data_IF_899510748720
#
_entry.id   IF_899510748720
#
_cell.length_a   1.000
_cell.length_b   1.000
_cell.length_c   1.000
_cell.angle_alpha   90.00
_cell.angle_beta   90.00
_cell.angle_gamma   90.00
#
_symmetry.space_group_name_H-M   'P 1'
#
loop_
_entity.id
_entity.type
_entity.pdbx_description
1 polymer ?
#
# COMPACT_ATOMS: atom_id res chain seq x y z
N UNK A 1 19.84 -13.03 9.12
CA UNK A 1 19.40 -11.58 8.73
C UNK A 1 18.05 -11.70 8.47
N UNK A 2 17.08 -10.70 8.96
CA UNK A 2 15.80 -10.48 8.81
C UNK A 2 14.87 -10.54 7.17
N UNK A 3 14.27 -11.07 7.52
CA UNK A 3 12.82 -10.74 6.51
C UNK A 3 12.12 -9.40 6.84
N UNK A 4 11.89 -7.97 7.02
CA UNK A 4 11.12 -7.10 7.86
C UNK A 4 9.73 -6.68 6.38
N UNK A 5 8.43 -6.91 7.08
CA UNK A 5 7.30 -6.49 6.18
C UNK A 5 7.17 -5.26 7.06
N UNK A 6 6.96 -3.99 6.29
CA UNK A 6 6.25 -2.98 6.22
C UNK A 6 4.99 -2.82 5.18
N UNK A 7 4.30 -2.16 6.24
CA UNK A 7 2.95 -2.23 5.63
C UNK A 7 1.89 -1.28 6.28
N UNK A 8 1.13 -0.64 5.95
CA UNK A 8 0.00 0.46 6.49
C UNK A 8 -1.06 -0.40 7.16
N UNK A 9 -1.38 0.19 8.62
CA UNK A 9 -1.72 0.33 9.18
C UNK A 9 -3.08 0.62 9.29
N UNK A 10 -3.72 1.40 8.22
CA UNK A 10 -5.09 2.58 8.58
C UNK A 10 -5.34 1.77 7.43
N UNK A 11 -6.15 3.40 6.31
CA UNK A 11 -6.36 3.37 4.95
C UNK A 11 -5.30 3.48 3.87
N UNK A 12 -4.41 3.30 4.00
CA UNK A 12 -3.61 3.75 3.56
C UNK A 12 -2.93 5.46 3.33
N UNK A 13 -2.04 5.94 2.66
CA UNK A 13 -1.43 7.35 2.45
C UNK A 13 -1.06 7.51 4.02
N UNK A 14 -0.82 6.37 4.63
CA UNK A 14 0.18 6.75 6.21
C UNK A 14 1.76 7.15 5.93
N UNK A 15 2.85 7.15 5.04
CA UNK A 15 3.71 7.30 4.31
C UNK A 15 4.61 6.86 4.90
N UNK A 16 4.15 5.16 4.36
CA UNK A 16 4.95 4.12 4.11
C UNK A 16 6.28 4.34 3.05
N UNK A 17 6.46 5.26 2.04
CA UNK A 17 7.62 5.41 1.26
C UNK A 17 8.63 6.16 1.94
N UNK A 18 8.18 7.01 3.18
CA UNK A 18 9.00 7.73 3.52
C UNK A 18 9.95 6.43 5.09
N UNK A 19 8.95 5.36 5.19
CA UNK A 19 9.70 4.54 6.15
C UNK A 19 10.75 3.93 5.41
N UNK A 20 10.12 2.89 4.19
CA UNK A 20 10.46 1.82 3.44
C UNK A 20 12.15 2.71 2.98
N UNK A 21 11.80 4.03 2.57
CA UNK A 21 13.14 4.75 2.29
C UNK A 21 14.23 4.81 3.32
N UNK A 22 13.87 4.92 4.72
CA UNK A 22 14.70 5.09 5.74
C UNK A 22 15.37 3.42 5.83
N UNK A 23 14.83 2.43 5.80
CA UNK A 23 14.69 1.12 5.86
C UNK A 23 15.88 0.88 4.35
N UNK A 24 15.38 1.08 3.30
CA UNK A 24 16.03 0.72 1.92
C UNK A 24 17.50 1.31 2.00
N UNK A 25 18.13 1.81 2.17
CA UNK A 25 19.64 1.90 2.18
C UNK A 25 20.30 0.58 3.25
N UNK A 26 19.52 0.03 3.92
CA UNK A 26 20.37 -0.64 5.14
C UNK A 26 19.93 -2.05 4.93
N UNK A 27 19.37 -2.16 3.69
CA UNK A 27 18.77 -4.11 3.36
C UNK A 27 19.42 -4.01 2.03
N UNK A 28 19.87 -5.47 1.43
CA UNK A 28 19.85 -5.84 0.50
C UNK A 28 18.90 -5.96 -0.73
N UNK A 29 17.59 -6.18 -0.61
CA UNK A 29 16.60 -6.41 -1.22
C UNK A 29 15.20 -5.33 -0.73
N UNK A 30 14.85 -5.04 -1.67
CA UNK A 30 13.39 -4.26 -1.64
C UNK A 30 12.45 -4.99 -2.67
N UNK A 31 11.51 -5.68 -2.12
CA UNK A 31 10.44 -6.38 -2.52
C UNK A 31 8.69 -5.95 -2.70
N UNK A 32 8.47 -5.16 -4.13
CA UNK A 32 6.74 -4.98 -3.67
C UNK A 32 5.95 -6.55 -3.88
N UNK A 33 5.47 -6.90 -2.70
CA UNK A 33 4.17 -8.10 -2.40
C UNK A 33 3.32 -8.22 -3.06
N UNK A 34 2.61 -6.91 -3.42
CA UNK A 34 0.93 -6.76 -3.70
C UNK A 34 0.52 -5.46 -4.02
N UNK A 35 -0.61 -5.62 -4.91
CA UNK A 35 -1.13 -4.36 -5.68
C UNK A 35 -0.49 -4.70 -7.13
N UNK A 36 -0.54 -3.40 -7.62
CA UNK A 36 -0.34 -2.98 -9.39
C UNK A 36 0.28 -1.62 -8.99
N UNK A 37 -0.68 -0.94 -10.44
CA UNK A 37 -0.10 0.34 -10.55
C UNK A 37 -1.14 1.17 -9.82
N UNK A 38 -2.05 0.82 -8.89
CA UNK A 38 -3.06 1.35 -8.36
C UNK A 38 -2.36 2.21 -7.21
N UNK A 39 -1.51 1.68 -6.48
CA UNK A 39 -0.64 2.54 -5.31
C UNK A 39 0.17 3.78 -6.11
N UNK A 40 0.96 4.96 -5.22
CA UNK A 40 1.55 5.71 -5.56
C UNK A 40 2.68 5.74 -4.24
N UNK A 41 3.85 5.92 -4.47
CA UNK A 41 4.52 6.01 -3.38
C UNK A 41 5.47 6.98 -3.86
N UNK A 42 5.39 8.36 -2.91
CA UNK A 42 6.20 9.28 -3.34
C UNK A 42 7.48 9.47 -2.50
N UNK A 43 8.42 9.15 -2.73
CA UNK A 43 10.01 9.42 -2.28
C UNK A 43 10.35 10.55 -2.44
N UNK A 44 11.08 11.45 -1.26
CA UNK A 44 11.70 12.47 -1.38
C UNK A 44 13.58 11.98 -1.27
N UNK A 45 14.37 12.90 -2.70
CA UNK A 45 15.73 12.54 -2.45
C UNK A 45 16.61 13.41 -2.69
N UNK A 46 17.39 13.95 -2.07
CA UNK A 46 17.85 15.42 -2.25
C UNK A 46 17.04 16.44 -2.46
N UNK A 47 16.18 16.68 -1.80
CA UNK A 47 15.04 17.99 -2.74
C UNK A 47 14.24 17.03 -3.81
N UNK A 48 14.70 16.29 -4.43
CA UNK A 48 13.89 15.71 -5.89
C UNK A 48 12.68 14.53 -5.28
N UNK A 49 11.45 14.99 -5.93
CA UNK A 49 10.56 14.16 -5.83
C UNK A 49 10.05 13.08 -6.80
N UNK A 50 10.03 11.62 -6.36
CA UNK A 50 10.22 10.71 -7.00
C UNK A 50 8.64 9.87 -7.24
N UNK A 51 7.74 10.17 -7.47
CA UNK A 51 6.67 9.23 -7.96
C UNK A 51 6.30 7.47 -8.23
N UNK A 52 6.31 6.61 -7.73
CA UNK A 52 6.17 5.14 -8.05
C UNK A 52 5.13 4.32 -7.84
N UNK A 53 4.55 4.24 -8.67
CA UNK A 53 3.32 2.98 -8.68
C UNK A 53 3.98 1.47 -8.83
N UNK A 54 4.59 1.20 -9.57
CA UNK A 54 4.84 -0.46 -10.06
C UNK A 54 6.33 -0.55 -9.08
N UNK A 55 7.31 0.19 -9.44
CA UNK A 55 8.54 -0.21 -9.34
C UNK A 55 8.75 -0.02 -7.92
N UNK A 56 9.50 -0.81 -7.06
CA UNK A 56 9.44 -1.10 -5.21
C UNK A 56 10.50 0.33 -5.11
N UNK A 57 10.06 0.70 -3.54
CA UNK A 57 11.16 2.06 -3.37
C UNK A 57 12.18 1.85 -3.72
N UNK A 58 12.84 0.86 -3.27
CA UNK A 58 14.36 0.55 -3.73
C UNK A 58 14.98 0.78 -4.49
N UNK A 59 14.64 0.79 -5.49
CA UNK A 59 15.04 1.04 -7.12
C UNK A 59 15.66 2.26 -6.93
N UNK A 60 15.42 3.47 -5.81
CA UNK A 60 16.20 4.74 -6.21
C UNK A 60 17.49 4.62 -4.86
N UNK A 61 17.21 3.69 -4.32
CA UNK A 61 18.84 3.50 -3.87
C UNK A 61 19.54 2.45 -4.05
N UNK A 62 21.19 3.08 -4.28
CA UNK A 62 22.05 1.99 -5.10
C UNK A 62 22.29 1.16 -3.79
N UNK A 63 22.89 0.27 -4.57
CA UNK A 63 23.20 -1.28 -3.66
C UNK A 63 22.56 -1.97 -3.53
N UNK A 64 21.38 -1.57 -3.84
CA UNK A 64 19.56 -2.70 -3.41
C UNK A 64 19.32 -3.35 -4.45
N UNK A 65 18.99 -4.35 -4.32
CA UNK A 65 17.75 -5.37 -5.80
C UNK A 65 16.70 -5.09 -5.32
N UNK A 66 16.15 -4.06 -6.60
CA UNK A 66 14.04 -3.70 -6.61
C UNK A 66 13.82 -5.16 -6.89
N UNK A 67 13.01 -5.84 -6.24
CA UNK A 67 12.44 -7.11 -6.57
C UNK A 67 10.44 -6.93 -6.88
N UNK A 68 9.86 -6.79 -8.19
CA UNK A 68 8.44 -6.82 -8.04
C UNK A 68 8.05 -8.82 -7.62
N UNK A 69 7.76 -8.75 -6.60
CA UNK A 69 7.06 -10.26 -6.72
C UNK A 69 5.92 -10.53 -6.92
N UNK A 70 5.57 -12.08 -7.07
CA UNK A 70 4.41 -13.24 -7.51
C UNK A 70 3.13 -12.53 -7.44
N UNK A 71 2.98 -11.67 -5.99
CA UNK A 71 1.59 -11.37 -5.27
C UNK A 71 0.92 -10.12 -6.38
N UNK A 72 1.83 -9.05 -6.77
CA UNK A 72 1.86 -8.07 -7.86
C UNK A 72 1.54 -8.84 -8.99
N UNK A 73 0.30 -7.43 -9.36
CA UNK A 73 -0.34 -7.72 -10.99
C UNK A 73 -0.06 -6.05 -11.70
N UNK A 74 0.83 -6.25 -12.77
CA UNK A 74 1.49 -5.89 -13.36
C UNK A 74 1.10 -5.23 -15.02
N UNK A 75 1.01 -3.81 -15.00
CA UNK A 75 0.88 -3.51 -16.48
C UNK A 75 2.08 -3.06 -16.78
N UNK A 76 2.43 -3.58 -18.06
CA UNK A 76 3.65 -3.33 -18.44
C UNK A 76 4.06 -2.29 -19.41
N UNK A 77 3.21 -1.61 -19.82
CA UNK A 77 3.26 -0.42 -20.59
C UNK A 77 3.58 0.45 -19.49
N UNK A 78 2.91 0.55 -18.30
CA UNK A 78 2.94 1.43 -16.99
C UNK A 78 4.59 1.05 -15.99
N UNK A 79 5.04 -0.09 -16.54
CA UNK A 79 6.37 -0.53 -15.81
C UNK A 79 7.43 0.15 -16.70
N UNK A 80 7.07 0.02 -17.86
CA UNK A 80 8.38 0.45 -18.71
C UNK A 80 8.51 2.23 -18.87
N UNK A 81 7.13 2.81 -18.79
CA UNK A 81 7.12 4.20 -18.24
C UNK A 81 7.70 4.46 -17.43
N UNK A 82 7.56 3.67 -16.29
CA UNK A 82 8.47 4.19 -15.19
C UNK A 82 9.93 3.90 -15.16
N UNK A 83 10.14 3.53 -16.11
CA UNK A 83 11.75 2.43 -16.18
C UNK A 83 12.16 3.37 -17.11
N UNK A 84 11.91 3.88 -17.80
CA UNK A 84 12.32 5.19 -19.10
C UNK A 84 12.26 6.63 -18.21
N UNK A 85 11.26 6.65 -17.60
CA UNK A 85 11.59 7.99 -16.57
C UNK A 85 12.16 8.15 -15.44
N UNK A 86 13.05 6.78 -14.85
CA UNK A 86 13.84 7.07 -14.11
C UNK A 86 15.29 7.07 -14.80
N UNK A 87 15.29 6.17 -15.47
CA UNK A 87 16.17 6.17 -16.31
C UNK A 87 17.31 7.42 -17.04
N UNK A 88 16.42 8.39 -17.71
CA UNK A 88 16.20 9.27 -17.93
C UNK A 88 16.27 10.87 -16.78
N UNK A 89 16.71 10.43 -15.84
CA UNK A 89 17.28 10.66 -14.72
C UNK A 89 18.32 10.40 -14.02
N UNK A 90 18.83 9.36 -14.63
CA UNK A 90 20.42 8.27 -14.27
C UNK A 90 20.05 7.72 -12.91
N UNK A 91 18.72 7.29 -12.79
CA UNK A 91 18.42 6.19 -11.73
C UNK A 91 18.95 4.82 -12.57
N UNK A 92 19.93 4.26 -12.19
CA UNK A 92 20.04 2.42 -12.49
C UNK A 92 19.02 1.58 -12.03
N UNK A 93 18.06 1.25 -13.11
CA UNK A 93 16.96 0.52 -12.79
C UNK A 93 17.50 -1.35 -13.62
N UNK A 94 18.44 -1.10 -14.09
CA UNK A 94 19.17 -3.04 -14.35
C UNK A 94 19.32 -3.74 -13.69
N UNK A 95 18.94 -3.44 -12.16
CA UNK A 95 19.17 -4.83 -11.18
C UNK A 95 17.49 -4.82 -10.72
N UNK A 96 16.78 -4.24 -11.42
CA UNK A 96 15.54 -4.87 -11.06
C UNK A 96 14.87 -6.42 -11.30
N UNK A 97 14.42 -6.82 -10.49
CA UNK A 97 14.20 -8.77 -11.13
C UNK A 97 12.25 -8.25 -10.60
N UNK A 98 11.73 -9.04 -11.68
CA UNK A 98 10.43 -9.34 -12.24
C UNK A 98 9.89 -10.87 -12.13
N UNK A 99 9.08 -11.41 -10.69
CA UNK A 99 9.04 -12.56 -10.94
C UNK A 99 8.24 -13.11 -12.22
N UNK A 100 8.64 -14.39 -12.21
CA UNK A 100 8.04 -15.19 -14.02
C UNK A 100 6.61 -15.65 -13.32
N UNK A 101 6.46 -15.92 -12.49
CA UNK A 101 4.46 -16.06 -11.34
C UNK A 101 4.07 -14.82 -11.55
N UNK A 102 4.46 -13.62 -11.27
CA UNK A 102 3.22 -12.35 -11.67
C UNK A 102 2.62 -12.48 -12.91
N UNK A 103 1.29 -12.21 -12.36
CA UNK A 103 -0.04 -11.76 -13.42
C UNK A 103 0.42 -10.35 -13.91
N UNK A 104 0.28 -10.37 -15.19
CA UNK A 104 -0.48 -9.33 -16.16
C UNK A 104 -1.43 -8.84 -16.32
N UNK A 105 -1.57 -6.95 -16.18
CA UNK A 105 -2.85 -6.93 -16.45
C UNK A 105 -2.89 -6.63 -18.13
N UNK A 106 -3.42 -7.22 -18.63
CA UNK A 106 -3.89 -7.12 -20.52
C UNK A 106 -5.26 -5.72 -20.59
N UNK A 107 -5.08 -5.30 -21.61
CA UNK A 107 -5.68 -4.45 -22.32
C UNK A 107 -7.13 -4.69 -21.86
N UNK A 108 -7.65 -5.49 -21.89
CA UNK A 108 -8.91 -6.01 -21.60
C UNK A 108 -9.19 -5.60 -19.81
N UNK A 109 -8.91 -6.20 -19.01
CA UNK A 109 -8.90 -6.14 -17.67
C UNK A 109 -9.22 -4.23 -17.62
N UNK A 110 -8.33 -3.21 -17.78
CA UNK A 110 -8.57 -2.08 -17.97
C UNK A 110 -9.68 -1.47 -18.70
N UNK A 111 -10.28 -2.57 -19.54
CA UNK A 111 -11.68 -2.13 -20.28
C UNK A 111 -13.04 -2.04 -19.45
N UNK A 112 -12.90 -3.69 -19.15
CA UNK A 112 -13.44 -4.44 -18.15
C UNK A 112 -13.67 -3.46 -16.59
N UNK A 113 -13.01 -3.36 -16.35
CA UNK A 113 -12.94 -2.23 -14.97
C UNK A 113 -13.74 -0.97 -15.25
N UNK A 114 -13.07 -0.16 -15.96
CA UNK A 114 -13.91 1.24 -16.45
C UNK A 114 -15.26 0.86 -16.59
N UNK A 115 -15.48 -0.02 -17.81
CA UNK A 115 -16.83 -0.74 -17.85
C UNK A 115 -17.66 -0.86 -16.87
N UNK A 116 -17.69 -1.22 -15.88
CA UNK A 116 -18.08 -2.14 -14.88
C UNK A 116 -18.06 -1.16 -13.49
N UNK A 117 -17.25 -0.68 -13.21
CA UNK A 117 -17.44 0.91 -12.34
C UNK A 117 -18.68 1.78 -13.07
N UNK A 118 -18.84 2.16 -14.25
CA UNK A 118 -19.84 2.90 -15.04
C UNK A 118 -21.03 1.90 -14.64
N UNK A 119 -21.29 0.63 -15.26
CA UNK A 119 -22.62 0.26 -14.77
C UNK A 119 -23.20 0.38 -13.62
N UNK A 120 -22.20 -0.19 -12.52
CA UNK A 120 -22.91 -0.24 -10.95
C UNK A 120 -23.03 1.58 -10.89
N UNK A 121 -22.76 2.40 -11.50
CA UNK A 121 -23.34 3.78 -11.37
C UNK A 121 -22.95 4.15 -9.43
N UNK A 122 -24.16 4.44 -8.84
CA UNK A 122 -24.21 4.57 -7.60
C UNK A 122 -24.05 4.14 -6.30
N UNK A 123 -23.65 2.29 -7.04
CA UNK A 123 -23.19 1.04 -5.90
C UNK A 123 -21.94 1.23 -6.52
N UNK A 124 -20.85 2.28 -7.34
CA UNK A 124 -19.66 2.00 -7.46
C UNK A 124 -18.51 1.49 -6.24
N UNK A 125 -17.12 0.87 -6.67
CA UNK A 125 -16.66 1.18 -5.50
C UNK A 125 -15.65 2.05 -5.21
N UNK A 126 -15.23 2.73 -6.32
CA UNK A 126 -14.47 3.78 -6.71
C UNK A 126 -13.30 3.38 -6.84
N UNK A 127 -12.65 2.23 -8.02
CA UNK A 127 -11.60 1.56 -8.53
C UNK A 127 -11.38 3.04 -9.03
N UNK A 128 -9.95 2.31 -9.08
CA UNK A 128 -8.63 3.47 -9.83
C UNK A 128 -9.00 3.67 -11.70
N UNK A 129 -9.60 2.06 -12.40
CA UNK A 129 -10.02 2.20 -13.51
C UNK A 129 -8.71 1.42 -13.96
N UNK A 130 -7.65 0.84 -13.22
CA UNK A 130 -6.37 0.35 -14.22
C UNK A 130 -6.11 -0.92 -14.19
N UNK A 131 -7.62 -1.87 -14.05
CA UNK A 131 -7.64 -3.58 -14.40
C UNK A 131 -7.49 -3.96 -12.98
N UNK A 132 -6.89 -3.70 -11.95
CA UNK A 132 -6.34 -4.56 -11.50
C UNK A 132 -7.00 -5.44 -10.22
N UNK A 133 -8.84 -5.06 -9.88
CA UNK A 133 -9.54 -5.81 -9.84
C UNK A 133 -9.73 -7.16 -10.54
N UNK A 134 -10.32 -7.04 -11.83
CA UNK A 134 -10.11 -7.67 -13.17
C UNK A 134 -9.34 -8.66 -13.11
N UNK A 135 -7.84 -8.02 -12.94
CA UNK A 135 -6.45 -9.19 -13.20
C UNK A 135 -6.52 -10.05 -11.65
N UNK A 136 -6.70 -9.85 -10.78
CA UNK A 136 -6.93 -10.51 -9.67
C UNK A 136 -8.22 -11.63 -9.88
N UNK A 137 -9.44 -11.10 -10.17
CA UNK A 137 -10.26 -12.09 -10.49
C UNK A 137 -9.90 -13.28 -10.79
N UNK A 138 -9.05 -13.10 -12.22
CA UNK A 138 -8.50 -14.12 -13.59
C UNK A 138 -7.07 -14.75 -12.87
N UNK A 139 -6.97 -14.12 -12.03
CA UNK A 139 -5.99 -14.94 -11.11
C UNK A 139 -6.64 -16.46 -10.35
N UNK A 140 -7.25 -15.75 -9.32
CA UNK A 140 -8.05 -16.46 -8.60
C UNK A 140 -9.08 -17.37 -9.37
N UNK A 141 -9.45 -17.17 -10.41
CA UNK A 141 -10.25 -17.69 -11.70
C UNK A 141 -8.97 -19.04 -12.23
N UNK A 142 -8.41 -18.99 -12.36
CA UNK A 142 -6.73 -19.43 -12.98
C UNK A 142 -6.91 -19.53 -14.33
N UNK A 143 -7.85 -18.13 -14.78
CA UNK A 143 -7.49 -17.61 -16.07
C UNK A 143 -6.68 -16.54 -17.09
N UNK A 144 -5.51 -15.91 -15.48
CA UNK A 144 -4.80 -15.14 -15.85
C UNK A 144 -3.81 -15.86 -16.84
N UNK A 145 -2.84 -14.10 -17.37
CA UNK A 145 -1.72 -14.26 -18.27
C UNK A 145 -0.49 -14.36 -17.05
N UNK A 146 0.55 -14.99 -16.97
CA UNK A 146 1.79 -14.61 -16.12
C UNK A 146 3.24 -14.35 -17.35
N UNK A 147 3.71 -13.37 -16.03
CA UNK A 147 5.26 -12.96 -16.94
C UNK A 147 5.95 -14.18 -17.82
N UNK A 148 5.68 -15.08 -17.29
CA UNK A 148 6.56 -16.37 -18.11
C UNK A 148 6.29 -16.97 -19.69
N UNK A 149 4.38 -16.05 -19.50
CA UNK A 149 3.83 -16.69 -20.55
C UNK A 149 4.19 -16.27 -21.64
N UNK A 150 4.31 -14.66 -21.52
CA UNK A 150 4.87 -14.11 -22.64
C UNK A 150 6.30 -14.54 -23.45
N UNK A 151 6.68 -15.19 -23.73
CA UNK A 151 8.06 -16.42 -23.81
C UNK A 151 7.82 -17.22 -24.72
N UNK A 152 6.48 -17.45 -24.76
CA UNK A 152 5.86 -18.75 -25.55
C UNK A 152 4.95 -18.03 -26.49
N UNK A 153 5.19 -17.87 -27.21
CA UNK A 153 3.70 -16.94 -27.91
C UNK A 153 2.03 -18.20 -28.34
N UNK A 154 2.38 -19.13 -28.76
CA UNK A 154 1.55 -20.11 -28.74
C UNK A 154 0.34 -20.14 -27.34
N UNK A 155 1.60 -20.48 -26.04
CA UNK A 155 0.78 -20.33 -24.52
C UNK A 155 0.06 -19.41 -24.56
N UNK A 156 0.57 -18.02 -24.92
CA UNK A 156 0.07 -17.04 -24.70
C UNK A 156 -0.93 -16.68 -25.03
N UNK A 157 -0.94 -17.01 -26.35
CA UNK A 157 -2.51 -17.00 -27.41
C UNK A 157 -3.42 -17.73 -27.18
N UNK A 158 -3.19 -18.97 -26.39
CA UNK A 158 -3.99 -19.90 -25.84
C UNK A 158 -4.58 -19.12 -24.56
N UNK A 159 -3.83 -18.71 -23.47
CA UNK A 159 -4.36 -18.08 -22.31
C UNK A 159 -5.34 -16.78 -22.68
N UNK A 160 -4.81 -15.82 -23.58
CA UNK A 160 -5.37 -14.70 -23.89
C UNK A 160 -6.72 -15.33 -24.65
N UNK A 161 -7.30 -16.29 -25.55
CA UNK A 161 -8.47 -16.87 -25.98
C UNK A 161 -8.93 -17.02 -24.92
N UNK A 162 -8.90 -17.80 -24.11
CA UNK A 162 -9.57 -18.65 -23.24
C UNK A 162 -9.90 -17.83 -22.11
N UNK A 163 -9.24 -16.57 -21.65
CA UNK A 163 -10.05 -15.68 -21.02
C UNK A 163 -10.73 -14.32 -21.49
N UNK A 164 -10.40 -14.25 -23.09
CA UNK A 164 -11.60 -13.27 -23.88
C UNK A 164 -12.75 -13.82 -24.30
N UNK A 165 -12.84 -14.92 -24.33
CA UNK A 165 -14.61 -15.87 -24.49
C UNK A 165 -14.86 -14.91 -23.53
N UNK A 166 -15.23 -15.31 -21.95
CA UNK A 166 -15.46 -15.09 -21.07
C UNK A 166 -15.67 -13.53 -21.18
N UNK A 167 -15.03 -12.51 -21.55
CA UNK A 167 -14.63 -11.14 -20.87
C UNK A 167 -15.55 -10.19 -22.12
N UNK A 168 -15.42 -11.36 -23.85
CA UNK A 168 -16.16 -10.76 -24.83
C UNK A 168 -17.65 -11.02 -24.65
N UNK A 169 -17.95 -11.95 -24.04
CA UNK A 169 -19.02 -12.48 -24.04
C UNK A 169 -20.26 -11.34 -22.98
N UNK A 170 -19.93 -11.03 -21.86
CA UNK A 170 -19.81 -10.08 -21.01
C UNK A 170 -19.77 -8.42 -22.13
N UNK A 171 -18.54 -8.45 -22.60
CA UNK A 171 -18.70 -7.27 -23.32
C UNK A 171 -19.76 -6.44 -24.39
N UNK A 172 -20.19 -7.74 -25.06
CA UNK A 172 -20.94 -7.71 -26.28
C UNK A 172 -22.36 -7.98 -25.60
N UNK A 173 -22.89 -8.97 -25.08
CA UNK A 173 -24.06 -9.21 -24.94
C UNK A 173 -24.87 -8.79 -23.18
N UNK A 174 -23.49 -7.88 -22.36
CA UNK A 174 -24.47 -7.63 -21.07
C UNK A 174 -24.27 -5.78 -21.33
N UNK A 175 -22.89 -5.10 -21.80
CA UNK A 175 -22.40 -3.90 -22.20
C UNK A 175 -23.01 -3.40 -23.24
N UNK A 176 -22.75 -4.03 -24.05
CA UNK A 176 -23.22 -3.49 -25.80
C UNK A 176 -21.71 -2.82 -26.17
N UNK A 177 -20.82 -3.68 -25.91
CA UNK A 177 -19.39 -2.92 -26.67
C UNK A 177 -18.70 -4.20 -27.19
N UNK A 178 -17.82 -3.31 -28.39
CA UNK A 178 -17.23 -4.10 -29.34
C UNK A 178 -16.46 -5.37 -28.69
N UNK A 179 -15.91 -6.28 -28.98
CA UNK A 179 -15.38 -7.21 -28.70
C UNK A 179 -13.99 -6.57 -28.85
N UNK A 180 -13.10 -7.56 -27.94
CA UNK A 180 -11.07 -7.79 -27.68
C UNK A 180 -11.27 -8.65 -28.59
N UNK A 181 -9.99 -8.32 -29.91
CA UNK A 181 -9.66 -9.66 -30.27
C UNK A 181 -7.99 -10.25 -29.82
N UNK A 182 -7.94 -11.78 -30.10
CA UNK A 182 -6.88 -12.44 -29.44
C UNK A 182 -5.45 -11.59 -29.76
N UNK A 183 -5.47 -11.26 -31.42
CA UNK A 183 -4.23 -10.57 -31.81
C UNK A 183 -3.87 -9.79 -31.61
N UNK A 184 -4.96 -8.55 -31.11
CA UNK A 184 -4.36 -7.25 -30.89
C UNK A 184 -3.99 -7.27 -29.32
N UNK A 185 -4.51 -8.18 -28.91
CA UNK A 185 -3.87 -8.02 -27.22
C UNK A 185 -2.62 -9.25 -26.98
N UNK A 186 -2.48 -10.01 -27.85
CA UNK A 186 -1.44 -11.05 -27.88
C UNK A 186 -0.03 -10.16 -28.71
N UNK A 187 -0.42 -9.39 -29.28
CA UNK A 187 0.56 -8.50 -29.93
C UNK A 187 1.58 -7.02 -29.58
N UNK A 188 0.32 -6.91 -28.64
CA UNK A 188 0.46 -5.63 -27.46
C UNK A 188 1.52 -6.50 -26.05
N UNK A 189 0.94 -7.44 -25.81
CA UNK A 189 1.65 -7.76 -24.72
C UNK A 189 3.32 -8.23 -25.21
N UNK A 190 3.26 -9.21 -26.30
CA UNK A 190 4.76 -9.67 -26.98
C UNK A 190 5.67 -8.02 -27.21
N UNK A 191 4.72 -7.30 -27.48
CA UNK A 191 5.68 -6.37 -27.50
C UNK A 191 6.52 -5.79 -26.67
N UNK A 192 6.64 -6.53 -25.59
CA UNK A 192 7.18 -5.88 -24.33
C UNK A 192 8.36 -6.90 -23.90
N UNK A 193 8.34 -8.42 -24.54
CA UNK A 193 8.82 -9.45 -23.96
C UNK A 193 10.07 -9.69 -24.25
N UNK A 194 10.92 -9.17 -25.15
CA UNK A 194 12.29 -8.81 -25.12
C UNK A 194 12.95 -7.96 -24.42
N UNK A 195 11.96 -6.76 -24.00
CA UNK A 195 12.74 -5.58 -23.22
C UNK A 195 13.11 -6.13 -22.09
N UNK A 196 11.48 -7.34 -21.48
CA UNK A 196 11.30 -7.58 -19.91
C UNK A 196 12.68 -8.75 -20.02
N UNK A 197 12.11 -9.51 -20.91
CA UNK A 197 13.24 -11.19 -19.95
C UNK A 197 14.34 -11.03 -19.75
N UNK A 198 15.35 -10.09 -19.91
CA UNK A 198 16.78 -9.64 -19.06
C UNK A 198 16.50 -9.63 -17.36
N UNK A 199 15.17 -9.04 -17.18
CA UNK A 199 14.81 -9.08 -15.39
C UNK A 199 13.58 -10.06 -15.24
N UNK A 200 13.70 -11.11 -15.91
CA UNK A 200 12.89 -12.36 -15.23
C UNK A 200 13.40 -13.03 -14.17
N UNK A 201 12.97 -13.52 -13.53
CA UNK A 201 13.59 -14.47 -12.49
C UNK A 201 12.62 -15.53 -11.84
N UNK A 202 13.13 -16.94 -11.17
CA UNK A 202 12.27 -17.03 -9.70
C UNK A 202 12.46 -16.37 -8.45
N UNK A 203 11.86 -15.56 -8.43
CA UNK A 203 12.02 -14.20 -7.35
C UNK A 203 11.95 -15.21 -6.21
N UNK A 204 11.12 -15.96 -5.77
CA UNK A 204 11.00 -17.19 -4.71
C UNK A 204 12.24 -17.74 -4.47
N UNK A 205 13.09 -18.63 -5.52
CA UNK A 205 14.46 -18.90 -5.41
C UNK A 205 14.88 -17.83 -5.08
N UNK A 206 15.47 -16.74 -5.65
CA UNK A 206 16.48 -15.72 -5.00
C UNK A 206 16.35 -15.17 -3.73
N UNK A 207 15.25 -14.78 -3.29
CA UNK A 207 15.13 -14.41 -2.17
C UNK A 207 14.94 -15.32 -0.83
N UNK A 208 14.73 -16.38 -1.32
CA UNK A 208 15.11 -17.34 -0.20
C UNK A 208 16.68 -18.37 -0.08
N UNK A 209 17.30 -17.81 -1.50
CA UNK A 209 18.76 -18.37 -1.36
C UNK A 209 19.73 -17.00 -0.50
N UNK A 210 19.28 -15.58 -1.04
CA UNK A 210 19.63 -14.40 -0.14
C UNK A 210 19.27 -14.43 0.81
N UNK A 211 18.40 -14.96 1.50
CA UNK A 211 18.23 -14.83 2.58
C UNK A 211 19.05 -16.08 3.90
N UNK A 212 18.97 -17.14 3.19
CA UNK A 212 20.14 -18.34 3.27
C UNK A 212 21.52 -17.81 3.47
N UNK A 213 22.14 -17.07 2.42
CA UNK A 213 22.79 -16.08 2.25
C UNK A 213 23.46 -15.04 3.80
N UNK A 214 22.43 -15.17 4.49
CA UNK A 214 22.11 -13.23 5.82
C UNK A 214 22.05 -12.54 4.95
N UNK A 215 21.35 -11.86 3.50
CA UNK A 215 20.99 -10.81 3.41
C UNK A 215 19.45 -10.69 3.78
N UNK A 216 19.31 -8.92 4.07
CA UNK A 216 18.82 -8.12 4.56
C UNK A 216 17.22 -8.19 3.79
N UNK A 217 16.19 -8.56 3.73
CA UNK A 217 14.99 -8.43 2.89
C UNK A 217 13.87 -7.58 3.10
N UNK A 218 14.18 -6.86 2.93
CA UNK A 218 12.27 -5.49 2.90
C UNK A 218 11.32 -5.90 2.02
N UNK A 219 10.10 -6.37 2.71
CA UNK A 219 8.96 -6.47 2.07
C UNK A 219 7.88 -5.25 2.45
N UNK A 220 7.88 -4.38 0.88
CA UNK A 220 6.61 -3.43 1.22
C UNK A 220 5.19 -3.71 0.24
N UNK A 221 4.53 -3.16 1.05
CA UNK A 221 2.98 -3.37 0.74
C UNK A 221 2.48 -2.22 -0.04
N UNK A 222 1.81 -2.74 -1.32
CA UNK A 222 1.32 -1.52 -1.93
C UNK A 222 0.32 -0.40 -1.30
N UNK A 223 -0.69 -1.53 -0.11
CA UNK A 223 -1.59 -0.46 0.26
C UNK A 223 -1.51 -0.88 1.95
N UNK A 224 -2.82 -0.25 2.73
CA UNK A 224 -2.93 -0.78 4.27
C UNK A 224 -3.95 -1.76 4.69
N UNK A 225 -3.60 -2.17 5.97
CA UNK A 225 -4.89 -3.34 6.31
C UNK A 225 -6.59 -3.05 6.11
N UNK A 226 -7.07 -2.07 6.35
CA UNK A 226 -8.06 -1.30 6.53
C UNK A 226 -8.97 -1.91 4.29
N UNK A 227 -7.43 -1.76 3.62
CA UNK A 227 -7.65 -2.09 2.61
C UNK A 227 -7.90 -3.07 1.82
N UNK A 228 -7.02 -3.91 2.84
CA UNK A 228 -6.74 -5.49 2.25
C UNK A 228 -8.33 -6.31 1.76
N UNK A 229 -8.30 -7.00 1.02
CA UNK A 229 -9.32 -7.95 0.54
C UNK A 229 -10.63 -8.95 1.47
N UNK A 230 -9.14 -8.86 2.66
CA UNK A 230 -9.59 -10.14 3.64
C UNK A 230 -10.17 -9.65 4.67
N UNK A 231 -9.52 -8.49 5.19
CA UNK A 231 -9.45 -8.15 6.83
C UNK A 231 -9.82 -6.64 6.84
N UNK A 232 -10.03 -6.04 5.24
CA UNK A 232 -10.42 -4.31 5.30
C UNK A 232 -11.54 -4.21 5.62
N UNK A 233 -12.04 -3.24 4.94
CA UNK A 233 -13.50 -2.61 5.07
C UNK A 233 -14.15 -3.07 3.56
N UNK A 234 -14.54 -3.99 3.59
CA UNK A 234 -15.07 -4.84 2.09
C UNK A 234 -16.41 -4.19 2.33
N UNK A 235 -17.20 -3.94 1.15
CA UNK A 235 -16.11 -3.73 -0.63
C UNK A 235 -14.93 -3.16 -0.70
N UNK A 236 -15.24 -1.59 0.06
CA UNK A 236 -14.44 -0.88 -0.08
C UNK A 236 -12.56 -0.72 -0.12
N UNK A 237 -12.30 -1.97 -0.64
CA UNK A 237 -11.33 -1.96 -0.57
C UNK A 237 -10.35 -2.65 -1.65
N UNK A 238 -8.68 -2.83 -1.74
CA UNK A 238 -8.06 -3.64 -2.59
C UNK A 238 -8.28 -4.73 -2.84
N UNK A 239 -7.67 -5.72 -4.29
CA UNK A 239 -8.39 -6.93 -4.68
C UNK A 239 -7.05 -7.60 -4.10
N UNK A 240 -6.31 -7.17 -3.35
CA UNK A 240 -4.91 -8.12 -2.89
C UNK A 240 -5.07 -8.44 -1.65
N UNK A 241 -3.98 -8.82 -0.54
CA UNK A 241 -3.94 -8.66 0.20
C UNK A 241 -2.37 -8.38 0.82
N UNK A 242 -3.10 -6.77 1.23
CA UNK A 242 -2.05 -6.07 1.91
C UNK A 242 -1.84 -6.09 3.78
N UNK A 243 -1.84 -7.54 3.83
CA UNK A 243 -1.39 -8.00 5.50
C UNK A 243 -0.23 -8.21 5.56
N UNK A 244 0.49 -8.87 6.48
CA UNK A 244 1.65 -9.39 6.84
C UNK A 244 1.44 -10.80 6.19
N UNK A 245 0.56 -11.91 6.45
CA UNK A 245 0.03 -12.86 5.35
C UNK A 245 0.27 -12.67 3.86
N UNK A 246 -0.29 -11.76 3.41
CA UNK A 246 0.22 -11.58 1.86
C UNK A 246 1.19 -11.20 1.43
N UNK A 247 2.19 -10.60 2.39
CA UNK A 247 3.66 -10.42 1.85
C UNK A 247 4.50 -12.20 1.71
N UNK A 248 3.98 -12.80 2.37
CA UNK A 248 4.29 -14.42 3.00
C UNK A 248 4.12 -15.04 1.23
N UNK A 249 2.93 -14.36 0.69
CA UNK A 249 2.54 -15.37 -0.36
C UNK A 249 2.90 -14.56 -1.30
N UNK A 250 3.08 -13.19 -1.50
CA UNK A 250 2.92 -12.64 -2.79
C UNK A 250 4.59 -12.25 -2.69
N UNK A 251 5.68 -13.05 -1.93
CA UNK A 251 7.00 -12.92 -2.43
C UNK A 251 7.75 -14.05 -2.39
N UNK A 252 6.81 -15.43 -2.23
CA UNK A 252 7.27 -16.86 -1.30
C UNK A 252 8.11 -16.89 -0.53
N UNK A 253 8.32 -15.87 0.38
CA UNK A 253 8.80 -16.10 1.91
C UNK A 253 7.99 -16.54 2.60
N UNK A 254 8.80 -17.93 2.96
CA UNK A 254 7.81 -18.69 4.47
C UNK A 254 7.45 -17.68 5.62
N UNK A 255 6.05 -17.65 6.06
CA UNK A 255 6.25 -17.26 7.63
C UNK A 255 6.94 -17.49 8.61
N UNK A 256 7.78 -17.96 8.93
CA UNK A 256 8.68 -18.48 9.38
C UNK A 256 10.03 -17.68 9.44
N UNK A 257 9.94 -17.12 8.86
CA UNK A 257 11.22 -16.32 7.98
C UNK A 257 11.21 -14.77 8.09
N UNK A 258 9.72 -14.73 8.45
CA UNK A 258 9.43 -13.15 8.75
C UNK A 258 10.26 -12.91 10.12
N UNK A 259 11.17 -11.64 10.30
CA UNK A 259 11.43 -11.39 11.66
C UNK A 259 10.45 -10.41 12.14
N UNK A 260 10.09 -9.58 11.52
CA UNK A 260 9.45 -7.88 11.92
C UNK A 260 8.33 -8.18 11.09
N UNK A 261 7.74 -7.05 11.55
CA UNK A 261 6.30 -6.83 10.98
C UNK A 261 6.14 -5.13 11.29
N UNK A 262 5.95 -4.48 10.37
CA UNK A 262 6.72 -3.01 11.13
C UNK A 262 5.11 -2.09 10.36
N UNK A 263 4.62 -1.69 11.40
CA UNK A 263 2.91 -1.08 10.48
C UNK A 263 3.29 0.36 10.77
N UNK A 264 2.80 1.29 9.76
CA UNK A 264 3.07 2.78 9.56
C UNK A 264 2.06 3.22 9.85
N UNK A 265 1.42 4.00 10.60
CA UNK A 265 0.55 5.04 11.22
C UNK A 265 0.56 6.76 11.23
N UNK A 266 -0.47 7.23 10.58
CA UNK A 266 -0.08 8.64 11.04
C UNK A 266 -0.78 8.85 12.37
N UNK A 267 -0.63 10.19 12.86
CA UNK A 267 -0.44 10.47 14.12
C UNK A 267 -2.49 11.47 14.04
N UNK A 268 -2.94 11.08 12.43
CA UNK A 268 -4.63 11.63 12.54
C UNK A 268 -4.72 9.96 11.46
N UNK A 269 -6.15 9.97 10.35
CA UNK A 269 -6.46 8.95 10.04
C UNK A 269 -6.65 9.62 8.80
N UNK A 270 -6.48 9.20 7.92
CA UNK A 270 -6.99 9.91 6.43
C UNK A 270 -7.39 8.35 5.34
N UNK A 271 -8.42 8.53 4.85
CA UNK A 271 -9.35 7.86 3.48
C UNK A 271 -9.51 8.66 2.16
N UNK A 272 -9.06 7.18 1.11
CA UNK A 272 -9.11 7.87 0.14
C UNK A 272 -10.25 6.92 -0.54
N UNK A 273 -11.25 7.53 -1.23
CA UNK A 273 -12.47 7.06 -1.69
C UNK A 273 -13.47 6.79 -0.40
N UNK A 274 -14.40 5.97 -0.98
CA UNK A 274 -15.69 5.52 -0.60
C UNK A 274 -15.57 4.48 0.35
N UNK A 275 -17.24 4.33 1.57
CA UNK A 275 -16.62 3.44 2.71
C UNK A 275 -16.60 4.20 3.66
N UNK A 276 -17.15 3.33 4.97
CA UNK A 276 -16.93 3.49 6.54
C UNK A 276 -15.66 4.31 6.53
N UNK A 277 -15.69 5.55 7.70
CA UNK A 277 -14.86 5.98 8.25
C UNK A 277 -15.85 6.83 9.53
N UNK A 278 -15.30 6.06 10.88
CA UNK A 278 -16.16 6.57 11.87
C UNK A 278 -15.41 7.95 12.89
N UNK A 279 -14.15 8.06 12.24
CA UNK A 279 -13.42 9.29 12.85
C UNK A 279 -13.58 10.74 11.85
N UNK A 280 -14.58 10.04 10.60
CA UNK A 280 -14.19 11.56 9.61
C UNK A 280 -14.57 12.76 10.12
N UNK A 281 -14.12 13.38 9.86
CA UNK A 281 -14.48 15.23 9.78
C UNK A 281 -14.99 15.82 8.71
N UNK A 282 -15.93 16.56 8.94
CA UNK A 282 -16.34 17.20 7.77
C UNK A 282 -16.42 18.57 8.49
N UNK A 283 -16.40 19.29 9.39
CA UNK A 283 -15.96 20.58 9.97
C UNK A 283 -14.66 21.16 9.67
N UNK A 284 -14.17 22.29 10.39
CA UNK A 284 -12.77 23.14 10.36
C UNK A 284 -11.62 22.34 10.89
N UNK A 285 -12.10 21.37 11.63
CA UNK A 285 -10.82 20.68 11.99
C UNK A 285 -10.19 19.83 10.80
N UNK A 286 -11.34 19.11 10.14
CA UNK A 286 -10.85 17.65 9.43
C UNK A 286 -10.18 18.69 7.72
N UNK A 287 -11.12 19.77 7.65
CA UNK A 287 -9.85 21.17 6.82
C UNK A 287 -8.98 21.40 7.25
N UNK A 288 -8.67 21.85 7.93
CA UNK A 288 -7.12 21.88 9.04
C UNK A 288 -6.42 20.86 9.06
N UNK A 289 -6.93 19.62 9.22
CA UNK A 289 -6.24 18.54 9.30
C UNK A 289 -5.33 18.17 7.42
N UNK A 290 -6.14 18.74 6.89
CA UNK A 290 -6.26 18.60 5.38
C UNK A 290 -5.22 19.13 4.70
N UNK A 291 -5.09 20.89 4.83
CA UNK A 291 -4.52 21.62 4.40
C UNK A 291 -2.74 21.79 5.49
N UNK A 292 -2.89 21.81 6.52
CA UNK A 292 -1.93 21.36 7.15
C UNK A 292 -1.17 20.14 7.15
N UNK A 293 -1.74 19.11 6.59
CA UNK A 293 -1.41 17.63 6.15
C UNK A 293 -0.54 17.61 4.91
N UNK A 294 -1.03 18.74 4.12
CA UNK A 294 -1.07 18.34 2.78
C UNK A 294 -1.85 16.68 2.24
N UNK A 295 -3.14 16.82 2.69
CA UNK A 295 -3.47 15.49 2.34
C UNK A 295 -4.54 16.09 0.91
N UNK A 296 -3.70 15.44 -0.14
CA UNK A 296 -4.37 15.49 -1.03
C UNK A 296 -3.44 14.53 -2.01
N UNK A 297 -4.00 13.94 -2.98
CA UNK A 297 -3.62 12.71 -4.00
C UNK A 297 -2.71 13.24 -4.80
N UNK A 298 -1.36 12.60 -4.77
CA UNK A 298 -0.03 12.87 -5.45
C UNK A 298 -0.18 12.70 -7.07
N UNK A 299 -1.27 12.27 -7.81
CA UNK A 299 -1.20 11.76 -8.82
C UNK A 299 -2.65 12.71 -9.52
N UNK A 300 -3.74 12.76 -8.56
CA UNK A 300 -5.31 13.34 -8.97
C UNK A 300 -5.04 14.52 -8.42
N UNK A 301 -4.37 15.19 -7.31
CA UNK A 301 -4.96 16.28 -6.62
C UNK A 301 -6.25 15.84 -5.66
N UNK A 302 -6.93 15.08 -5.77
CA UNK A 302 -7.80 15.15 -5.39
C UNK A 302 -7.67 15.01 -3.96
N UNK A 303 -8.94 15.46 -3.02
CA UNK A 303 -8.73 15.42 -1.43
C UNK A 303 -8.65 14.50 -0.95
N UNK A 304 -7.92 14.15 0.45
CA UNK A 304 -8.61 13.08 0.90
C UNK A 304 -9.48 13.21 2.72
N UNK A 305 -10.33 12.34 2.80
CA UNK A 305 -10.64 12.51 3.89
C UNK A 305 -9.65 12.34 4.95
N UNK A 306 -10.33 13.47 6.07
CA UNK A 306 -9.37 13.31 7.19
C UNK A 306 -10.29 13.23 8.49
N UNK A 307 -9.36 12.52 9.63
CA UNK A 307 -10.13 12.72 10.48
C UNK A 307 -9.20 12.02 11.91
N UNK A 308 -9.51 11.73 13.31
CA UNK A 308 -8.99 11.49 14.39
C UNK A 308 -8.16 10.12 14.27
N UNK A 309 -7.15 9.88 15.23
CA UNK A 309 -6.53 8.94 15.26
C UNK A 309 -7.47 8.00 15.79
N UNK A 310 -7.75 6.42 15.55
CA UNK A 310 -8.37 5.55 15.89
C UNK A 310 -7.37 4.16 15.96
N UNK A 311 -7.59 4.20 17.34
CA UNK A 311 -6.90 3.11 18.13
C UNK A 311 -7.53 1.84 18.42
N UNK A 312 -8.79 1.89 17.59
CA UNK A 312 -9.44 0.64 17.52
C UNK A 312 -9.05 0.01 16.25
N UNK A 313 -8.87 0.85 15.24
CA UNK A 313 -8.20 0.35 14.07
C UNK A 313 -6.58 -0.03 13.91
N UNK A 314 -6.22 0.74 14.39
CA UNK A 314 -4.61 0.48 15.14
C UNK A 314 -4.68 -1.08 16.00
N UNK A 315 -5.35 -1.28 16.73
CA UNK A 315 -5.45 -2.22 17.90
C UNK A 315 -5.80 -3.99 16.29
N UNK A 316 -6.66 -3.31 15.88
CA UNK A 316 -7.20 -4.49 14.88
C UNK A 316 -6.15 -4.79 13.75
N UNK A 317 -5.13 -3.88 13.15
CA UNK A 317 -4.10 -3.74 12.60
C UNK A 317 -3.31 -4.55 12.79
N UNK A 318 -2.36 -4.22 14.71
CA UNK A 318 -1.37 -4.94 15.56
C UNK A 318 -2.42 -6.53 15.34
N UNK A 319 -3.19 -6.83 15.71
CA UNK A 319 -3.50 -7.68 16.13
C UNK A 319 -3.83 -9.15 14.62
N UNK A 320 -4.03 -8.59 13.93
CA UNK A 320 -4.11 -9.10 11.64
C UNK A 320 -3.13 -9.47 11.51
N UNK A 321 -2.17 -8.80 11.73
CA UNK A 321 -0.69 -8.45 11.23
C UNK A 321 0.54 -9.10 12.02
N UNK A 322 0.24 -9.38 13.56
CA UNK A 322 1.16 -9.88 14.30
C UNK A 322 2.39 -8.87 14.17
N UNK A 323 1.94 -6.95 14.42
CA UNK A 323 3.20 -6.22 14.15
C UNK A 323 3.71 -6.31 15.76
N UNK A 324 5.21 -6.11 15.05
CA UNK A 324 6.42 -6.00 16.22
C UNK A 324 6.60 -4.44 16.25
N UNK A 325 6.18 -3.32 15.47
CA UNK A 325 6.84 -2.53 15.42
C UNK A 325 5.72 -1.66 14.87
N UNK A 326 5.35 0.32 15.32
CA UNK A 326 5.18 0.66 14.65
C UNK A 326 5.79 2.12 14.03
N UNK A 327 5.95 3.20 12.78
CA UNK A 327 6.17 3.91 12.37
C UNK A 327 4.72 5.10 12.83
N UNK A 328 5.00 5.92 13.77
CA UNK A 328 4.24 6.95 13.85
C UNK A 328 4.69 8.10 12.94
N UNK A 329 3.38 8.59 11.88
CA UNK A 329 3.95 9.92 10.77
C UNK A 329 3.73 11.16 10.96
N UNK A 330 3.90 11.83 10.75
CA UNK A 330 3.21 13.45 10.90
C UNK A 330 2.48 13.58 11.93
N UNK A 331 3.51 13.51 13.37
CA UNK A 331 2.78 14.09 14.12
C UNK A 331 3.32 15.66 14.31
N UNK A 332 4.11 16.44 13.63
CA UNK A 332 4.24 17.42 13.52
C UNK A 332 2.58 18.34 12.81
N UNK A 333 2.37 17.65 12.49
CA UNK A 333 0.64 18.11 11.89
C UNK A 333 -0.33 18.54 12.94
N UNK A 334 -0.04 18.19 13.78
CA UNK A 334 -0.79 18.49 15.25
C UNK A 334 -0.58 19.61 16.16
N UNK A 335 0.37 20.11 15.85
CA UNK A 335 1.73 21.38 16.20
C UNK A 335 0.61 22.43 16.71
N UNK A 336 0.20 23.00 17.51
CA UNK A 336 -0.93 24.23 17.57
C UNK A 336 -2.11 23.92 18.43
N UNK A 337 -2.74 22.48 18.44
CA UNK A 337 -4.02 22.21 18.62
C UNK A 337 -3.91 21.96 20.72
N UNK A 338 -4.80 22.24 21.32
CA UNK A 338 -4.51 21.82 22.69
C UNK A 338 -4.95 20.78 23.52
N UNK A 339 -6.25 20.28 22.56
CA UNK A 339 -6.77 19.03 22.86
C UNK A 339 -6.31 17.72 22.04
N UNK A 340 -6.17 17.10 21.50
CA UNK A 340 -6.37 15.84 20.46
C UNK A 340 -7.16 14.52 20.33
N UNK A 341 -8.45 14.39 20.17
CA UNK A 341 -9.44 13.81 20.34
C UNK A 341 -8.80 12.37 20.09
N UNK A 342 -8.79 11.44 20.39
CA UNK A 342 -8.37 9.66 19.99
C UNK A 342 -9.74 8.93 20.01
N UNK A 343 -9.97 8.45 19.26
CA UNK A 343 -11.20 7.37 19.15
C UNK A 343 -10.57 6.03 19.90
N UNK A 344 -11.10 5.92 20.61
CA UNK A 344 -10.71 4.52 21.90
C UNK A 344 -11.75 3.50 21.75
N UNK A 345 -13.11 3.63 21.39
CA UNK A 345 -13.61 2.83 21.15
C UNK A 345 -14.94 3.31 20.20
N UNK A 346 -15.93 2.15 20.08
CA UNK A 346 -17.42 2.75 18.69
C UNK A 346 -18.43 2.75 19.57
N UNK A 347 -19.59 3.29 19.38
CA UNK A 347 -20.96 3.33 20.12
C UNK A 347 -21.84 3.16 18.59
N UNK A 348 -22.44 2.00 18.95
CA UNK A 348 -22.96 1.14 17.46
C UNK A 348 -24.84 0.97 18.54
N UNK A 349 -25.65 1.72 18.27
CA UNK A 349 -27.24 1.67 18.91
C UNK A 349 -27.23 1.74 20.51
N UNK A 350 -26.24 2.90 21.18
CA UNK A 350 -26.04 2.71 22.37
C UNK A 350 -25.21 1.40 23.08
N UNK A 351 -24.53 0.99 22.05
CA UNK A 351 -23.57 -0.63 22.38
C UNK A 351 -21.91 -0.28 22.27
N UNK A 352 -21.89 0.10 23.19
CA UNK A 352 -20.18 0.40 23.52
C UNK A 352 -19.41 -1.08 22.81
N UNK A 353 -18.21 -0.31 21.99
CA UNK A 353 -16.88 -1.98 20.95
C UNK A 353 -16.05 -1.09 20.98
N UNK A 354 -15.36 -2.25 21.89
CA UNK A 354 -13.75 -1.58 22.20
C UNK A 354 -12.84 -2.84 20.86
N UNK A 355 -13.86 -3.09 20.35
CA UNK A 355 -13.14 -3.66 19.32
C UNK A 355 -13.87 -3.40 17.77
N UNK A 356 -13.10 -4.01 16.45
CA UNK A 356 -13.62 -3.42 15.00
C UNK A 356 -15.16 -4.87 14.96
N UNK A 357 -16.48 -3.87 14.61
CA UNK A 357 -17.28 -4.43 14.61
C UNK A 357 -17.16 -5.60 13.45
N UNK A 358 -17.75 -6.79 13.41
CA UNK A 358 -17.73 -7.58 12.28
C UNK A 358 -18.85 -7.41 11.23
N UNK A 359 -19.69 -6.64 11.66
CA UNK A 359 -20.76 -6.95 10.83
C UNK A 359 -20.86 -5.10 10.75
N UNK A 360 -20.72 -5.22 8.96
CA UNK A 360 -20.55 -4.45 8.32
C UNK A 360 -21.69 -3.10 8.20
N UNK A 361 -22.47 -3.56 8.63
CA UNK A 361 -23.57 -2.46 8.97
C UNK A 361 -23.14 -1.67 10.48
N UNK A 362 -23.10 -2.40 11.11
CA UNK A 362 -22.45 -2.10 12.72
C UNK A 362 -21.68 -1.07 12.92
N UNK A 363 -20.57 -0.85 11.62
CA UNK A 363 -18.99 -0.66 11.66
C UNK A 363 -19.68 1.03 10.57
N UNK A 364 -20.55 0.27 9.33
CA UNK A 364 -21.02 2.01 9.17
C UNK A 364 -21.47 3.24 9.66
N UNK A 365 -22.37 2.26 10.84
CA UNK A 365 -22.93 3.30 11.90
C UNK A 365 -22.61 3.35 13.15
N UNK A 366 -21.14 3.33 13.03
CA UNK A 366 -20.31 3.35 14.35
C UNK A 366 -20.04 5.18 14.46
N UNK A 367 -19.98 5.19 15.79
CA UNK A 367 -19.91 6.65 16.20
C UNK A 367 -18.74 6.58 16.94
N UNK A 368 -17.50 7.10 16.71
CA UNK A 368 -16.71 7.39 17.63
C UNK A 368 -16.60 7.95 19.13
N UNK A 369 -16.08 7.47 19.87
CA UNK A 369 -15.86 7.34 21.52
C UNK A 369 -14.77 7.74 21.43
N UNK A 370 -14.11 9.19 21.79
CA UNK A 370 -13.21 10.32 21.90
C UNK A 370 -12.65 10.09 23.61
N UNK A 371 -11.40 9.48 23.86
CA UNK A 371 -10.31 10.25 24.48
C UNK A 371 -9.79 11.74 24.27
N UNK A 372 -9.55 12.40 25.39
CA UNK A 372 -8.58 13.82 24.63
C UNK A 372 -7.45 13.68 25.91
N UNK A 373 -6.71 13.96 24.61
CA UNK A 373 -4.85 14.43 25.50
C UNK A 373 -4.46 15.64 25.14
N UNK A 374 -3.53 15.95 25.95
CA UNK A 374 -3.13 17.12 25.76
C UNK A 374 -2.27 17.14 24.12
N UNK A 375 -2.77 18.72 23.81
CA UNK A 375 -2.21 19.26 22.63
C UNK A 375 -0.75 19.87 23.16
N UNK A 376 0.16 20.29 21.56
CA UNK A 376 1.58 20.98 22.21
C UNK A 376 1.09 22.13 21.07
N UNK A 377 2.14 23.72 21.33
CA UNK A 377 2.51 24.60 20.65
C UNK A 377 3.68 24.45 20.10
N UNK A 378 4.27 24.44 20.44
CA UNK A 378 5.92 24.09 20.33
C UNK A 378 6.35 23.52 18.67
N UNK A 379 6.93 24.06 17.89
CA UNK A 379 7.38 23.40 16.36
C UNK A 379 8.03 21.92 16.92
N UNK A 380 7.65 21.01 16.43
CA UNK A 380 8.67 19.88 16.94
C UNK A 380 9.83 19.33 15.13
N UNK A 381 9.19 20.36 14.47
CA UNK A 381 9.64 19.90 13.09
C UNK A 381 11.76 19.80 13.31
N UNK A 382 12.16 20.16 13.92
CA UNK A 382 13.85 20.72 14.75
C UNK A 382 13.76 19.18 15.59
N UNK A 383 13.17 18.66 16.07
CA UNK A 383 13.36 17.48 17.15
C UNK A 383 14.05 16.06 16.39
N UNK A 384 14.81 15.11 17.34
CA UNK A 384 15.80 14.80 16.84
C UNK A 384 16.06 13.53 17.54
N UNK A 385 15.80 13.92 18.93
CA UNK A 385 15.35 12.52 19.88
C UNK A 385 14.34 13.11 20.18
N UNK A 386 13.37 11.72 21.08
CA UNK A 386 12.48 11.46 21.65
C UNK A 386 12.19 12.57 22.92
N UNK A 387 13.66 12.82 23.55
CA UNK A 387 13.44 13.87 24.76
C UNK A 387 13.39 15.10 24.68
N UNK A 388 13.78 15.40 23.25
CA UNK A 388 13.61 16.84 22.51
C UNK A 388 12.09 17.41 22.14
N UNK A 389 11.19 16.51 22.04
CA UNK A 389 9.80 16.23 21.69
C UNK A 389 8.98 17.26 23.58
N UNK A 390 8.12 18.46 23.50
CA UNK A 390 7.27 18.72 24.41
C UNK A 390 6.76 17.08 25.25
N UNK A 391 6.63 17.48 26.30
CA UNK A 391 5.85 16.39 27.31
C UNK A 391 4.69 15.85 26.84
N UNK A 392 3.99 16.83 26.14
CA UNK A 392 2.55 16.31 25.66
C UNK A 392 2.67 15.83 24.53
N UNK A 393 3.55 15.80 23.25
CA UNK A 393 3.81 15.18 22.37
C UNK A 393 4.48 13.87 22.90
N UNK A 394 5.63 13.78 24.24
CA UNK A 394 5.93 12.47 24.60
C UNK A 394 4.73 11.45 24.54
N UNK A 395 3.55 11.85 25.83
CA UNK A 395 2.58 11.58 25.89
C UNK A 395 1.66 11.13 25.21
N UNK A 396 1.57 12.23 24.59
CA UNK A 396 0.46 11.68 23.11
C UNK A 396 1.35 10.33 21.91
N UNK A 397 2.55 10.13 22.17
CA UNK A 397 3.03 8.87 21.47
C UNK A 397 3.01 7.83 22.08
N UNK A 398 3.38 7.98 24.05
CA UNK A 398 3.08 6.78 24.67
C UNK A 398 1.84 5.88 24.65
N UNK A 399 0.52 6.85 24.52
CA UNK A 399 -1.26 6.51 25.36
C UNK A 399 -1.27 5.98 23.62
N UNK A 400 -0.58 6.02 22.32
CA UNK A 400 -0.87 5.60 21.10
C UNK A 400 -0.09 4.29 20.88
N UNK A 401 0.37 4.26 21.50
CA UNK A 401 1.49 2.39 21.89
C UNK A 401 0.93 2.16 22.80
N UNK A 402 0.66 2.30 23.83
CA UNK A 402 -0.06 1.82 24.77
C UNK A 402 -1.85 0.92 24.16
N UNK A 403 -2.48 2.18 23.38
CA UNK A 403 -3.88 1.97 22.98
C UNK A 403 -3.77 1.09 21.91
N UNK A 404 -2.24 1.04 21.24
CA UNK A 404 -2.12 0.20 19.85
C UNK A 404 -2.43 -0.94 20.48
N UNK A 405 -1.34 -0.97 21.46
CA UNK A 405 -0.82 -2.71 22.05
C UNK A 405 0.41 -2.64 21.40
N UNK A 406 1.26 -1.69 20.58
CA UNK A 406 2.44 -2.25 19.82
C UNK A 406 3.72 -1.12 20.13
N UNK A 407 4.85 -0.97 20.22
CA UNK A 407 5.43 -0.10 20.96
C UNK A 407 5.53 0.68 18.72
N UNK A 408 6.10 1.99 19.60
CA UNK A 408 6.04 3.18 18.50
C UNK A 408 7.82 3.51 18.25
N UNK A 409 8.52 2.22 17.22
CA UNK A 409 10.02 2.36 17.02
C UNK A 409 10.42 4.10 16.43
N UNK A 410 9.44 4.18 15.39
CA UNK A 410 9.57 5.30 14.94
C UNK A 410 8.82 6.49 14.69
N UNK A 411 9.38 7.97 14.79
CA UNK A 411 8.16 9.11 15.08
C UNK A 411 9.04 9.81 14.17
N UNK A 412 8.05 10.21 13.12
CA UNK A 412 8.04 11.43 12.26
C UNK A 412 7.47 12.59 12.17
N UNK A 413 8.68 13.92 12.23
CA UNK A 413 8.22 15.27 13.00
C UNK A 413 8.26 16.11 11.40
N UNK A 414 8.29 15.52 10.74
CA UNK A 414 8.36 16.70 9.40
C UNK A 414 8.47 15.75 8.21
N UNK A 415 8.23 16.52 6.90
CA UNK A 415 8.36 15.67 5.90
C UNK A 415 9.84 15.27 5.28
N UNK A 416 10.84 16.06 5.86
CA UNK A 416 12.16 15.20 5.01
C UNK A 416 12.88 13.67 6.18
N UNK A 417 13.27 12.89 5.08
CA UNK A 417 14.29 12.10 5.56
C UNK A 417 14.82 12.01 6.77
N UNK A 418 15.03 13.00 7.48
CA UNK A 418 15.96 13.21 7.85
C UNK A 418 14.57 13.66 9.54
N UNK A 419 13.70 14.17 9.03
CA UNK A 419 12.94 14.43 10.45
C UNK A 419 11.86 12.99 10.59
N UNK A 420 12.79 12.18 11.34
CA UNK A 420 12.32 10.83 11.83
C UNK A 420 13.06 10.36 12.92
N UNK A 421 13.00 10.97 14.26
CA UNK A 421 13.10 10.23 15.54
C UNK A 421 12.98 8.58 15.88
N UNK A 422 14.23 8.28 15.70
CA UNK A 422 14.14 6.69 15.74
C UNK A 422 14.31 5.72 17.46
N UNK A 423 13.29 5.58 17.86
CA UNK A 423 13.37 5.41 18.93
C UNK A 423 13.72 3.83 19.33
N UNK A 424 13.40 2.67 18.37
CA UNK A 424 14.20 1.41 18.34
C UNK A 424 14.67 1.12 16.78
N UNK A 425 15.33 0.45 16.59
CA UNK A 425 16.03 -0.09 15.49
C UNK A 425 14.87 -0.70 14.78
N UNK A 426 14.94 -0.56 13.82
CA UNK A 426 13.74 -1.85 13.04
C UNK A 426 14.27 -2.76 12.12
N UNK A 427 15.41 -3.07 12.63
CA UNK A 427 16.20 -4.06 11.47
C UNK A 427 17.19 -4.68 12.55
N UNK A 428 17.22 -4.33 13.72
CA UNK A 428 18.08 -5.28 14.69
C UNK A 428 17.61 -6.41 15.77
#
# INVERSE_FOLDING_TARGET
>A
MPAVVVLGAQWGDEGKGKATDQLGSRVDYVVKFNGGNNAGHTVVIDGEKYALHLLPSGILSTGVIPVIGNGVVIDLAVLFAEIDALDARGIDTSRLLVSASAHVIAPYHQTVDKITERFLGKRRIGTTGRGIGPAYADKISRVGVRIQDLFDEHILAQKVEGALDQKNHLLVKVYNRRAITVEETVEHLLSFAERLRPMVADTALVLNDALDAGATVLLEAGQATMLDVDHGTYPFVTSSNATAGGACTGSGIGPTRIDRVVGVIKAYTTRVGEGPFPTELTDQHGEWLRTTGGEFGTTTGRPRRCGWYDAVVARYSSRVNGLTDLVLTKLDVLTGLERIPVCVAYDVGGVRHDQLPVDQTAFHHATPVYSELDGWSADITGCRSFDELPLEAQRYVLALEEMSGTRISGVGVGPGRDATIVRHDLLA
#
